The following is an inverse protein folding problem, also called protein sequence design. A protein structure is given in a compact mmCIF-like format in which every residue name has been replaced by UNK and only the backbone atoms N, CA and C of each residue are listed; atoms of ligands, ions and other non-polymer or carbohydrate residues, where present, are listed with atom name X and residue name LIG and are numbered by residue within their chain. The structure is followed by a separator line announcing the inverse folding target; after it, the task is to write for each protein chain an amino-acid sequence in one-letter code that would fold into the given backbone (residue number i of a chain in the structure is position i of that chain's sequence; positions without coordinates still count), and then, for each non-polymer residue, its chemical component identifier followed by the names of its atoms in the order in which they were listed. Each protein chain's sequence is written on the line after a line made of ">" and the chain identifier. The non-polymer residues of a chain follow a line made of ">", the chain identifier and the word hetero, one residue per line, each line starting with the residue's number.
data_IF_543307870375
#
_entry.id   IF_543307870375
#
_cell.length_a   1.000
_cell.length_b   1.000
_cell.length_c   1.000
_cell.angle_alpha   90.00
_cell.angle_beta   90.00
_cell.angle_gamma   90.00
#
_symmetry.space_group_name_H-M   'P 1'
#
loop_
_entity.id
_entity.type
_entity.pdbx_description
1 polymer ?
#
# COMPACT_ATOMS: atom_id res chain seq x y z
N UNK A 1 -20.39 -20.38 -48.40
CA UNK A 1 -19.11 -19.91 -47.98
C UNK A 1 -19.57 -19.04 -47.11
N UNK A 2 -20.48 -17.51 -47.64
CA UNK A 2 -20.40 -16.49 -46.89
C UNK A 2 -21.18 -16.81 -45.54
N UNK A 3 -22.23 -18.33 -45.64
CA UNK A 3 -22.72 -18.56 -44.33
C UNK A 3 -21.92 -18.96 -43.25
N UNK A 4 -20.96 -20.03 -43.61
CA UNK A 4 -19.94 -20.56 -42.79
C UNK A 4 -19.19 -19.66 -42.12
N UNK A 5 -18.95 -18.75 -42.95
CA UNK A 5 -17.94 -17.38 -42.59
C UNK A 5 -19.04 -16.52 -41.49
N UNK A 6 -20.07 -16.52 -41.69
CA UNK A 6 -20.95 -15.50 -40.54
C UNK A 6 -21.44 -16.56 -39.66
N UNK A 7 -21.61 -17.52 -39.46
CA UNK A 7 -21.87 -18.31 -38.59
C UNK A 7 -20.50 -18.51 -37.38
N UNK A 8 -19.49 -18.49 -37.83
CA UNK A 8 -18.01 -18.85 -37.36
C UNK A 8 -17.81 -17.26 -37.12
N UNK A 9 -17.81 -16.17 -37.15
CA UNK A 9 -18.06 -14.97 -36.85
C UNK A 9 -19.35 -14.80 -35.49
N UNK A 10 -20.83 -15.34 -35.36
CA UNK A 10 -21.61 -15.25 -34.93
C UNK A 10 -20.82 -15.85 -33.20
N UNK A 11 -20.44 -16.91 -33.64
CA UNK A 11 -20.40 -17.81 -32.47
C UNK A 11 -18.84 -17.06 -31.49
N UNK A 12 -17.97 -17.01 -32.20
CA UNK A 12 -17.12 -15.95 -32.00
C UNK A 12 -17.24 -15.04 -30.82
N UNK A 13 -18.22 -14.09 -31.86
CA UNK A 13 -19.08 -12.85 -31.11
C UNK A 13 -19.65 -13.38 -29.67
N UNK A 14 -20.64 -14.54 -29.77
CA UNK A 14 -20.85 -14.88 -28.33
C UNK A 14 -20.10 -15.86 -27.48
N UNK A 15 -19.05 -15.99 -28.08
CA UNK A 15 -18.29 -16.43 -26.98
C UNK A 15 -17.11 -15.27 -26.38
N UNK A 16 -16.81 -14.67 -26.86
CA UNK A 16 -15.91 -13.23 -26.49
C UNK A 16 -16.92 -12.61 -25.57
N UNK A 17 -18.11 -12.41 -26.09
CA UNK A 17 -19.52 -12.34 -24.96
C UNK A 17 -19.50 -13.11 -23.80
N UNK A 18 -19.21 -14.05 -23.55
CA UNK A 18 -19.20 -15.17 -22.95
C UNK A 18 -18.21 -14.96 -22.18
N UNK A 19 -16.91 -15.06 -22.44
CA UNK A 19 -15.96 -14.96 -21.61
C UNK A 19 -15.55 -13.31 -21.12
N UNK A 20 -16.11 -12.31 -21.35
CA UNK A 20 -16.61 -10.72 -21.25
C UNK A 20 -17.41 -10.82 -19.99
N UNK A 21 -18.42 -11.82 -20.11
CA UNK A 21 -19.40 -11.86 -18.88
C UNK A 21 -18.60 -12.18 -17.92
N UNK A 22 -18.39 -13.60 -17.99
CA UNK A 22 -17.48 -14.37 -17.02
C UNK A 22 -16.24 -13.45 -15.89
N UNK A 23 -15.66 -12.37 -16.97
CA UNK A 23 -14.60 -11.93 -16.47
C UNK A 23 -15.22 -10.83 -15.31
N UNK A 24 -16.46 -9.85 -16.02
CA UNK A 24 -17.30 -9.66 -15.07
C UNK A 24 -17.70 -9.82 -14.01
N UNK A 25 -18.40 -11.06 -13.62
CA UNK A 25 -18.32 -11.66 -12.75
C UNK A 25 -17.34 -11.65 -11.89
N UNK A 26 -16.35 -12.29 -12.40
CA UNK A 26 -14.81 -12.81 -11.40
C UNK A 26 -14.27 -11.36 -10.85
N UNK A 27 -14.74 -10.26 -11.87
CA UNK A 27 -13.94 -8.71 -11.37
C UNK A 27 -15.15 -8.09 -10.34
N UNK A 28 -16.36 -8.94 -9.98
CA UNK A 28 -17.59 -7.79 -9.17
C UNK A 28 -17.45 -8.67 -8.35
N UNK A 29 -17.24 -10.42 -7.82
CA UNK A 29 -16.94 -10.95 -6.91
C UNK A 29 -15.35 -10.78 -6.07
N UNK A 30 -14.54 -10.04 -6.93
CA UNK A 30 -12.97 -9.77 -6.73
C UNK A 30 -13.09 -8.43 -5.59
N UNK A 31 -14.07 -7.70 -6.72
CA UNK A 31 -14.08 -6.23 -5.83
C UNK A 31 -14.87 -6.12 -5.14
N UNK A 32 -16.20 -6.96 -4.70
CA UNK A 32 -16.72 -7.04 -3.42
C UNK A 32 -15.96 -7.54 -2.09
N UNK A 33 -15.16 -8.67 -2.42
CA UNK A 33 -13.73 -8.94 -1.31
C UNK A 33 -12.99 -8.20 -0.65
N UNK A 34 -12.42 -7.35 -2.11
CA UNK A 34 -11.40 -6.14 -1.78
C UNK A 34 -11.86 -4.95 -1.02
N UNK A 35 -13.53 -4.62 -1.37
CA UNK A 35 -14.20 -3.73 -0.88
C UNK A 35 -14.69 -3.74 0.68
N UNK A 36 -15.38 -5.25 0.62
CA UNK A 36 -15.48 -5.53 2.41
C UNK A 36 -13.87 -5.35 2.80
N UNK A 37 -12.77 -6.06 2.71
CA UNK A 37 -11.26 -5.89 3.13
C UNK A 37 -11.15 -4.52 3.22
N UNK A 38 -11.63 -3.32 2.24
CA UNK A 38 -10.78 -2.52 2.53
C UNK A 38 -11.88 -1.40 3.59
N UNK A 39 -13.12 -1.64 3.49
CA UNK A 39 -14.39 -0.86 4.60
C UNK A 39 -13.81 -1.57 5.58
N UNK A 40 -13.54 -2.74 5.96
CA UNK A 40 -13.23 -3.32 7.86
C UNK A 40 -11.93 -2.74 7.96
N UNK A 41 -10.46 -2.27 7.23
CA UNK A 41 -9.24 -2.25 7.55
C UNK A 41 -9.31 -0.75 7.59
N UNK A 42 -10.22 0.21 6.85
CA UNK A 42 -10.27 1.07 7.14
C UNK A 42 -10.95 1.98 8.22
N UNK A 43 -12.29 1.20 8.29
CA UNK A 43 -13.13 1.35 9.54
C UNK A 43 -12.44 0.82 11.11
N UNK A 44 -11.01 0.00 10.84
CA UNK A 44 -10.54 -0.37 12.26
C UNK A 44 -9.43 0.22 12.46
N UNK A 45 -8.71 1.15 11.26
CA UNK A 45 -8.05 1.96 11.55
C UNK A 45 -8.52 3.10 12.26
N UNK A 46 -9.54 3.69 12.05
CA UNK A 46 -10.23 4.76 12.13
C UNK A 46 -10.76 4.18 14.10
N UNK A 47 -11.09 3.31 13.98
CA UNK A 47 -11.50 2.95 15.17
C UNK A 47 -10.62 2.63 16.18
N UNK A 48 -9.18 2.33 15.78
CA UNK A 48 -7.98 1.53 16.54
C UNK A 48 -7.22 3.53 17.14
N UNK A 49 -7.51 4.16 15.56
CA UNK A 49 -6.86 5.56 15.88
C UNK A 49 -7.50 6.28 17.15
N UNK A 50 -9.14 6.60 17.18
CA UNK A 50 -10.29 6.40 18.46
C UNK A 50 -9.93 6.33 19.90
N UNK A 51 -9.73 4.58 19.85
CA UNK A 51 -8.99 3.66 21.07
C UNK A 51 -7.64 4.03 21.44
N UNK A 52 -6.74 4.86 20.58
CA UNK A 52 -5.47 5.16 21.03
C UNK A 52 -5.09 6.47 22.05
N UNK A 53 -6.16 7.45 21.64
CA UNK A 53 -6.31 8.75 21.78
C UNK A 53 -7.10 8.59 23.30
N UNK A 54 -8.29 7.79 23.42
CA UNK A 54 -8.90 7.25 24.90
C UNK A 54 -8.11 6.71 25.28
N UNK A 55 -6.84 6.10 25.14
CA UNK A 55 -6.11 5.25 26.01
C UNK A 55 -5.41 6.59 26.95
N UNK A 56 -4.99 7.44 25.83
CA UNK A 56 -3.48 8.80 25.90
C UNK A 56 -4.72 9.01 27.12
N UNK A 57 -6.00 9.68 27.38
CA UNK A 57 -6.96 10.32 27.79
C UNK A 57 -7.04 9.28 29.36
N UNK A 58 -7.36 8.17 29.37
CA UNK A 58 -7.09 7.02 30.50
C UNK A 58 -6.05 7.37 31.09
N UNK A 59 -5.12 7.17 30.58
CA UNK A 59 -3.51 7.17 31.88
C UNK A 59 -3.29 8.68 32.05
N UNK A 60 -3.44 9.62 31.75
CA UNK A 60 -3.92 11.28 32.17
C UNK A 60 -4.67 10.84 33.21
N UNK A 61 -5.83 10.78 33.28
CA UNK A 61 -6.86 10.94 33.65
C UNK A 61 -6.13 10.02 35.37
N UNK A 62 -5.92 8.43 34.83
CA UNK A 62 -5.19 8.18 36.48
C UNK A 62 -4.13 8.40 36.88
N UNK A 63 -3.49 9.35 36.64
CA UNK A 63 -2.18 9.75 36.89
C UNK A 63 -2.56 11.44 37.36
N UNK A 64 -3.84 11.76 36.86
CA UNK A 64 -4.34 13.19 37.25
C UNK A 64 -4.99 12.55 39.10
N UNK A 65 -5.18 11.61 39.46
CA UNK A 65 -5.60 11.18 40.79
C UNK A 65 -4.89 11.54 42.35
N UNK A 66 -3.44 11.72 41.93
CA UNK A 66 -2.46 12.24 42.98
C UNK A 66 -1.94 13.85 41.93
N UNK A 67 -1.78 14.13 41.08
CA UNK A 67 -1.52 14.89 40.16
C UNK A 67 -2.52 16.02 39.56
N UNK A 68 -2.25 17.31 39.50
CA UNK A 68 -2.66 18.29 39.11
C UNK A 68 -2.55 17.76 37.38
N UNK A 69 -4.07 17.56 36.82
CA UNK A 69 -3.74 17.23 35.39
C UNK A 69 -2.85 17.80 33.93
N UNK A 70 -2.36 19.24 34.10
CA UNK A 70 -1.36 19.81 33.72
C UNK A 70 -0.28 19.10 33.81
N UNK A 71 0.54 18.40 35.03
CA UNK A 71 1.57 18.07 35.07
C UNK A 71 1.24 15.90 34.47
N UNK A 72 0.54 15.54 35.07
CA UNK A 72 0.08 14.70 34.58
C UNK A 72 -0.03 14.31 32.71
N UNK A 73 -0.66 15.42 32.11
CA UNK A 73 -0.47 15.46 30.94
C UNK A 73 0.78 16.01 30.14
N UNK A 74 1.63 16.93 30.67
CA UNK A 74 3.10 16.85 30.95
C UNK A 74 4.08 15.51 30.44
N UNK A 75 4.05 14.60 31.42
CA UNK A 75 4.22 13.38 31.82
C UNK A 75 4.42 12.45 30.47
N UNK A 76 2.73 12.38 30.38
CA UNK A 76 2.18 11.35 29.39
C UNK A 76 2.95 11.99 28.25
N UNK A 77 2.80 13.42 27.54
CA UNK A 77 3.60 14.00 26.46
C UNK A 77 4.79 13.57 26.16
N UNK A 78 5.84 13.44 27.55
CA UNK A 78 6.65 13.65 27.36
C UNK A 78 7.34 12.22 26.93
N UNK A 79 6.45 11.29 27.60
CA UNK A 79 7.12 9.36 27.75
C UNK A 79 6.72 9.23 26.10
N UNK A 80 5.43 10.03 25.12
CA UNK A 80 5.30 9.49 24.25
C UNK A 80 6.11 10.21 23.25
N UNK A 81 6.62 11.27 23.51
CA UNK A 81 7.17 11.88 22.90
C UNK A 81 8.91 11.27 22.45
N UNK A 82 9.07 10.47 23.48
CA UNK A 82 10.55 9.95 23.56
C UNK A 82 10.26 8.55 22.90
N UNK A 83 9.03 7.68 22.84
CA UNK A 83 8.75 6.97 21.65
C UNK A 83 8.50 7.32 20.13
N UNK A 84 7.65 8.39 20.47
CA UNK A 84 7.63 8.95 19.06
C UNK A 84 9.07 9.52 18.27
N UNK A 85 9.76 9.79 19.08
CA UNK A 85 11.26 9.93 18.72
C UNK A 85 11.94 8.88 18.39
N UNK A 86 12.28 7.78 18.77
CA UNK A 86 12.78 6.64 19.11
C UNK A 86 12.21 6.12 17.50
N UNK A 87 11.00 5.29 17.67
CA UNK A 87 10.63 5.46 16.23
C UNK A 87 10.74 5.84 15.04
N UNK A 88 11.05 7.59 14.99
CA UNK A 88 10.99 8.30 14.37
C UNK A 88 12.41 8.30 13.49
N UNK A 89 13.51 8.17 14.38
CA UNK A 89 14.91 7.88 14.30
C UNK A 89 15.25 6.37 13.61
N UNK A 90 14.55 5.33 14.59
CA UNK A 90 15.03 3.68 13.57
C UNK A 90 13.88 4.08 12.20
N UNK A 91 13.00 4.48 12.07
CA UNK A 91 12.35 4.23 10.64
C UNK A 91 13.07 4.99 9.43
N UNK A 92 14.11 6.48 9.80
CA UNK A 92 14.92 6.63 9.40
C UNK A 92 16.21 6.57 8.75
N UNK A 93 17.17 5.76 10.25
CA UNK A 93 17.55 5.14 9.85
C UNK A 93 17.38 3.86 8.83
N UNK A 94 16.14 3.12 9.07
CA UNK A 94 16.05 2.06 7.88
C UNK A 94 15.92 2.34 6.62
N UNK A 95 14.85 3.15 6.90
CA UNK A 95 14.65 4.08 5.47
C UNK A 95 16.20 4.35 4.58
N UNK A 96 16.84 4.97 5.52
CA UNK A 96 18.56 5.79 5.21
C UNK A 96 19.65 4.27 4.26
N UNK A 97 19.06 3.24 5.23
CA UNK A 97 20.15 1.79 4.97
C UNK A 97 19.00 0.99 3.65
N UNK A 98 18.19 1.57 3.76
CA UNK A 98 17.57 0.38 2.63
C UNK A 98 18.19 1.31 1.18
N UNK A 99 19.17 0.18 0.35
CA UNK A 99 20.06 0.33 -0.43
C UNK A 99 19.17 1.62 -1.24
N UNK A 100 20.51 2.56 -2.16
CA UNK A 100 20.27 3.65 -2.78
C UNK A 100 18.64 3.21 -3.84
N UNK A 101 18.10 4.27 -3.95
CA UNK A 101 16.33 4.03 -4.90
C UNK A 101 17.18 3.31 -6.28
N UNK A 102 18.11 3.77 -6.57
CA UNK A 102 18.23 3.47 -7.78
C UNK A 102 18.99 1.72 -8.31
N UNK A 103 18.41 0.72 -8.99
CA UNK A 103 19.40 -0.52 -8.66
C UNK A 103 20.34 -0.16 -9.64
N UNK A 104 21.47 0.13 -8.74
CA UNK A 104 22.78 0.42 -9.24
C UNK A 104 23.54 -0.95 -10.32
N UNK A 105 22.77 -2.40 -10.54
CA UNK A 105 22.88 -3.41 -11.10
C UNK A 105 21.91 -3.49 -12.82
N UNK A 106 21.02 -2.70 -12.61
CA UNK A 106 20.50 -2.09 -13.71
C UNK A 106 20.71 -0.82 -15.10
N UNK A 107 21.26 0.27 -14.08
CA UNK A 107 21.95 1.29 -14.42
C UNK A 107 23.35 0.06 -15.16
N UNK A 108 23.71 -0.11 -14.77
CA UNK A 108 24.84 -0.84 -15.00
C UNK A 108 24.65 -2.06 -16.92
N UNK A 109 24.16 -2.59 -16.47
CA UNK A 109 23.37 -3.90 -17.63
C UNK A 109 23.00 -2.04 -18.88
N UNK A 110 21.98 -1.23 -18.80
CA UNK A 110 21.56 -0.55 -19.34
C UNK A 110 23.16 -0.02 -19.90
N UNK A 111 23.69 0.96 -19.32
CA UNK A 111 24.82 0.93 -19.73
C UNK A 111 25.86 0.23 -20.48
N UNK A 112 25.62 -0.84 -19.99
CA UNK A 112 26.62 -1.79 -21.15
C UNK A 112 26.09 -2.04 -22.25
N UNK A 113 24.66 -2.12 -22.37
CA UNK A 113 23.79 -2.47 -23.29
C UNK A 113 24.05 -1.26 -24.53
N UNK A 114 24.00 0.20 -23.87
CA UNK A 114 24.43 1.06 -24.95
C UNK A 114 25.87 1.63 -25.41
N UNK A 115 26.50 0.76 -24.71
CA UNK A 115 28.03 0.54 -25.46
C UNK A 115 28.19 -0.59 -26.26
N UNK A 116 27.18 -1.45 -26.39
CA UNK A 116 27.14 -3.11 -27.16
C UNK A 116 26.48 -2.22 -28.50
N UNK A 117 25.05 -1.23 -28.75
CA UNK A 117 24.86 -1.16 -29.58
C UNK A 117 25.61 -0.20 -30.29
N UNK A 118 26.24 0.58 -29.60
CA UNK A 118 26.88 2.23 -29.77
C UNK A 118 28.40 1.65 -30.97
N UNK A 119 29.20 0.36 -30.29
CA UNK A 119 30.07 -0.60 -30.91
C UNK A 119 29.65 -1.01 -32.32
N UNK A 120 28.35 -1.71 -32.42
CA UNK A 120 27.57 -2.12 -33.39
C UNK A 120 27.02 -1.70 -34.29
N UNK A 121 26.73 -0.05 -34.06
CA UNK A 121 26.65 1.29 -34.99
C UNK A 121 27.90 1.89 -35.74
N UNK A 122 29.17 1.41 -35.45
CA UNK A 122 30.62 1.91 -35.92
C UNK A 122 30.65 1.23 -36.64
N UNK A 123 30.59 -0.73 -36.65
CA UNK A 123 31.43 -1.55 -37.92
C UNK A 123 30.26 -1.45 -39.23
#
# INVERSE_FOLDING_TARGET
>A
MSELVQQASQQLSELVRGELRLAQAEMKDKGKRYGKGGGLFGGAGVVGFLMLQAMVATVIAALAVPLPVWAAALIVTAALGVIAAVMALSGKKQVSQAAPPAPEQTIQNVKADVAEIKESARR
#
